data_IF_197716245477
#
_entry.id   IF_197716245477
#
_cell.length_a   1.000
_cell.length_b   1.000
_cell.length_c   1.000
_cell.angle_alpha   90.00
_cell.angle_beta   90.00
_cell.angle_gamma   90.00
#
_symmetry.space_group_name_H-M   'P 1'
#
loop_
_entity.id
_entity.type
_entity.pdbx_description
1 polymer ?
#
# COMPACT_ATOMS: atom_id res chain seq x y z
N UNK A 1 7.18 25.02 -18.68
CA UNK A 1 6.64 23.91 -18.00
C UNK A 1 5.25 24.24 -16.90
N UNK A 2 6.02 25.04 -15.92
CA UNK A 2 4.57 25.34 -15.09
C UNK A 2 3.46 25.65 -15.61
N UNK A 3 3.55 26.15 -16.83
CA UNK A 3 2.00 27.29 -17.62
C UNK A 3 1.38 26.12 -18.34
N UNK A 4 2.15 25.22 -19.00
CA UNK A 4 1.76 23.78 -19.17
C UNK A 4 1.10 23.17 -18.72
N UNK A 5 0.94 22.78 -16.91
CA UNK A 5 0.25 21.83 -15.88
C UNK A 5 -0.86 23.12 -15.80
N UNK A 6 -1.43 24.10 -15.63
CA UNK A 6 -2.58 25.33 -15.89
C UNK A 6 -2.72 25.14 -16.89
N UNK A 7 -1.95 24.97 -18.22
CA UNK A 7 -3.00 24.51 -19.44
C UNK A 7 -3.63 23.23 -19.29
N UNK A 8 -3.10 22.36 -18.67
CA UNK A 8 -3.84 21.03 -19.00
C UNK A 8 -4.64 21.22 -17.96
N UNK A 9 -4.62 21.43 -16.94
CA UNK A 9 -6.11 21.72 -15.87
C UNK A 9 -7.09 22.57 -16.67
N UNK A 10 -6.52 24.01 -17.08
CA UNK A 10 -7.93 24.23 -17.95
C UNK A 10 -8.36 23.50 -19.19
N UNK A 11 -7.47 22.79 -19.88
CA UNK A 11 -8.31 21.72 -20.98
C UNK A 11 -9.02 20.80 -20.06
N UNK A 12 -8.88 20.11 -19.01
CA UNK A 12 -9.20 19.11 -18.05
C UNK A 12 -11.22 20.04 -17.64
N UNK A 13 -10.81 20.83 -17.27
CA UNK A 13 -11.63 21.42 -16.58
C UNK A 13 -12.63 21.77 -17.64
N UNK A 14 -12.24 21.82 -18.83
CA UNK A 14 -13.22 22.47 -20.22
C UNK A 14 -14.12 21.20 -20.53
N UNK A 15 -13.46 20.60 -21.10
CA UNK A 15 -14.09 19.27 -22.46
C UNK A 15 -13.24 18.13 -22.12
N UNK A 16 -11.53 18.15 -21.58
CA UNK A 16 -10.74 16.59 -21.59
C UNK A 16 -10.84 16.15 -20.46
N UNK A 17 -11.69 15.58 -19.29
CA UNK A 17 -11.82 15.29 -18.34
C UNK A 17 -11.79 13.41 -18.44
N UNK A 18 -12.17 13.15 -19.74
CA UNK A 18 -12.90 12.06 -20.11
C UNK A 18 -11.14 11.41 -20.37
N UNK A 19 -10.45 11.85 -20.60
CA UNK A 19 -8.62 11.61 -20.97
C UNK A 19 -8.02 11.47 -19.53
N UNK A 20 -8.41 11.71 -18.56
CA UNK A 20 -7.07 11.47 -17.17
C UNK A 20 -6.31 10.48 -17.01
N UNK A 21 -6.62 9.94 -17.49
CA UNK A 21 -5.95 8.39 -17.56
C UNK A 21 -4.12 8.93 -18.41
N UNK A 22 -4.72 9.35 -19.71
CA UNK A 22 -3.75 10.20 -20.52
C UNK A 22 -2.94 11.26 -19.94
N UNK A 23 -3.75 11.85 -19.32
CA UNK A 23 -2.74 12.59 -18.23
C UNK A 23 -1.94 12.59 -17.04
N UNK A 24 -2.07 11.14 -16.79
CA UNK A 24 -1.46 10.61 -15.22
C UNK A 24 0.05 10.69 -15.86
N UNK A 25 0.93 9.91 -16.69
CA UNK A 25 1.96 10.34 -17.09
C UNK A 25 2.85 11.62 -16.64
N UNK A 26 1.92 12.55 -17.34
CA UNK A 26 2.53 14.12 -17.31
C UNK A 26 2.16 14.64 -15.90
N UNK A 27 1.08 14.57 -15.05
CA UNK A 27 0.86 14.83 -13.87
C UNK A 27 1.61 13.81 -12.97
N UNK A 28 1.37 12.50 -12.72
CA UNK A 28 3.05 11.79 -12.10
C UNK A 28 3.86 12.92 -12.47
N UNK A 29 4.66 13.20 -13.43
CA UNK A 29 5.90 13.53 -13.64
C UNK A 29 6.00 15.33 -12.96
N UNK A 30 4.97 15.98 -13.24
CA UNK A 30 4.70 16.99 -12.51
C UNK A 30 5.42 16.76 -11.27
N UNK A 31 4.81 15.92 -10.36
CA UNK A 31 4.87 15.74 -8.70
C UNK A 31 6.27 15.13 -8.76
N UNK A 32 6.51 14.22 -9.26
CA UNK A 32 7.85 13.74 -8.89
C UNK A 32 9.17 13.68 -9.17
N UNK A 33 9.37 14.58 -10.18
CA UNK A 33 10.72 15.03 -10.86
C UNK A 33 11.35 16.17 -10.58
N UNK A 34 10.54 17.07 -9.80
CA UNK A 34 11.04 18.25 -8.69
C UNK A 34 10.01 18.84 -8.04
N UNK A 35 9.74 17.85 -7.02
CA UNK A 35 8.58 17.71 -5.53
C UNK A 35 8.99 19.59 -5.23
N UNK A 36 10.17 19.81 -4.78
CA UNK A 36 10.52 20.98 -4.05
C UNK A 36 10.09 21.90 -4.89
N UNK A 37 9.87 22.01 -6.39
CA UNK A 37 9.02 23.20 -7.30
C UNK A 37 7.76 23.51 -7.60
N UNK A 38 7.19 22.26 -7.02
CA UNK A 38 6.00 21.73 -7.19
C UNK A 38 5.75 22.18 -5.84
N UNK A 39 5.99 22.18 -4.99
CA UNK A 39 5.52 22.37 -3.66
C UNK A 39 5.76 24.09 -3.43
N UNK A 40 6.64 24.60 -4.26
CA UNK A 40 7.05 26.16 -4.33
C UNK A 40 5.78 27.07 -4.30
N UNK A 41 4.75 26.12 -5.27
CA UNK A 41 3.13 26.79 -5.14
C UNK A 41 1.62 26.57 -4.84
N UNK A 42 1.34 26.58 -3.58
CA UNK A 42 0.58 26.22 -2.85
C UNK A 42 -0.65 25.80 -3.84
N UNK A 43 -1.19 26.33 -4.96
CA UNK A 43 -2.19 25.96 -5.95
C UNK A 43 -1.84 24.68 -6.97
N UNK A 44 -0.50 24.93 -6.76
CA UNK A 44 0.10 23.25 -7.64
C UNK A 44 -1.27 21.96 -6.53
N UNK A 45 -1.68 22.20 -5.52
CA UNK A 45 -1.52 20.95 -5.10
C UNK A 45 -3.08 21.11 -4.84
N UNK A 46 -4.12 22.38 -4.83
CA UNK A 46 -4.97 22.77 -4.99
C UNK A 46 -5.58 22.23 -6.75
N UNK A 47 -4.96 22.32 -7.60
CA UNK A 47 -4.98 21.80 -9.22
C UNK A 47 -4.90 20.08 -9.00
N UNK A 48 -4.31 19.85 -8.42
CA UNK A 48 -4.27 18.00 -8.02
C UNK A 48 -5.97 17.73 -7.50
N UNK A 49 -5.93 18.41 -6.24
CA UNK A 49 -7.07 17.80 -5.34
C UNK A 49 -8.42 18.24 -6.31
N UNK A 50 -8.61 19.36 -7.37
CA UNK A 50 -9.53 19.46 -7.87
C UNK A 50 -10.16 18.54 -9.51
N UNK A 51 -9.08 18.53 -9.53
CA UNK A 51 -9.30 17.48 -10.68
C UNK A 51 -9.41 15.55 -10.15
N UNK A 52 -8.79 15.42 -9.14
CA UNK A 52 -9.46 14.18 -8.63
C UNK A 52 -10.33 14.35 -7.67
N UNK A 53 -10.77 15.07 -7.28
CA UNK A 53 -12.18 15.82 -6.49
C UNK A 53 -13.19 15.37 -7.80
N UNK A 54 -12.78 16.11 -8.78
CA UNK A 54 -13.96 16.21 -9.58
C UNK A 54 -14.02 14.27 -10.32
N UNK A 55 -12.95 13.79 -10.53
CA UNK A 55 -13.13 12.49 -11.38
C UNK A 55 -13.35 10.84 -9.81
N UNK A 56 -13.01 11.41 -8.78
CA UNK A 56 -14.03 10.60 -7.91
C UNK A 56 -15.54 11.07 -7.63
N UNK A 57 -15.83 11.94 -8.11
CA UNK A 57 -17.38 12.98 -7.58
C UNK A 57 -18.06 12.12 -8.79
N UNK A 58 -17.79 12.62 -10.03
CA UNK A 58 -18.85 12.65 -10.99
C UNK A 58 -19.48 11.49 -11.64
N UNK A 59 -20.30 11.22 -11.41
CA UNK A 59 -21.52 9.54 -11.76
C UNK A 59 -20.83 9.19 -13.25
N UNK A 60 -20.67 10.13 -13.89
CA UNK A 60 -20.57 9.81 -15.75
C UNK A 60 -18.89 9.05 -15.61
N UNK A 61 -18.36 9.20 -14.47
CA UNK A 61 -16.97 9.08 -14.83
C UNK A 61 -16.40 7.01 -14.54
N UNK A 62 -16.07 6.88 -15.54
CA UNK A 62 -16.00 5.45 -15.31
C UNK A 62 -14.66 4.96 -13.81
N UNK A 63 -14.92 3.27 -13.82
CA UNK A 63 -14.33 3.18 -12.29
C UNK A 63 -12.82 3.33 -12.77
N UNK A 64 -12.07 2.91 -13.78
CA UNK A 64 -11.09 2.99 -13.97
C UNK A 64 -10.21 4.20 -14.17
N UNK A 65 -10.92 5.32 -14.63
CA UNK A 65 -11.00 6.27 -14.26
C UNK A 65 -10.44 6.96 -13.12
N UNK A 66 -11.29 6.37 -12.17
CA UNK A 66 -11.03 7.14 -10.85
C UNK A 66 -10.33 6.30 -10.29
N UNK A 67 -9.62 5.27 -10.51
CA UNK A 67 -8.39 4.51 -9.97
C UNK A 67 -7.23 5.42 -10.35
N UNK A 68 -7.06 5.69 -11.60
CA UNK A 68 -6.11 6.89 -11.82
C UNK A 68 -6.26 8.21 -10.76
N UNK A 69 -7.21 8.42 -10.01
CA UNK A 69 -7.82 9.70 -9.44
C UNK A 69 -6.98 9.35 -8.02
N UNK A 70 -7.54 8.07 -8.13
CA UNK A 70 -6.77 7.65 -6.49
C UNK A 70 -5.73 7.60 -6.53
N UNK A 71 -5.04 6.53 -7.46
CA UNK A 71 -3.60 6.63 -7.39
C UNK A 71 -2.60 8.24 -7.62
N UNK A 72 -3.32 8.92 -8.13
CA UNK A 72 -2.48 10.73 -8.14
C UNK A 72 -2.49 10.99 -6.93
N UNK A 73 -3.63 11.02 -6.14
CA UNK A 73 -3.77 11.58 -4.93
C UNK A 73 -2.68 10.76 -3.71
N UNK A 74 -2.69 9.28 -3.90
CA UNK A 74 -1.43 8.55 -3.14
C UNK A 74 -0.06 9.10 -3.52
N UNK A 75 0.21 9.17 -5.11
CA UNK A 75 1.42 9.30 -5.33
C UNK A 75 1.41 11.14 -4.64
N UNK A 76 0.65 11.69 -4.63
CA UNK A 76 0.64 13.47 -3.92
C UNK A 76 1.24 12.71 -2.57
N UNK A 77 0.57 12.57 -2.16
CA UNK A 77 0.74 11.94 -0.39
C UNK A 77 2.16 11.72 -0.26
N UNK A 78 2.71 10.54 -0.83
CA UNK A 78 3.97 9.93 -0.72
C UNK A 78 4.89 10.72 -0.94
N UNK A 79 4.94 11.18 -2.05
CA UNK A 79 6.05 12.08 -2.76
C UNK A 79 6.41 13.52 -1.97
N UNK A 80 5.53 14.01 -1.43
CA UNK A 80 5.24 14.88 -0.67
C UNK A 80 5.31 14.68 0.72
N UNK A 81 5.89 13.89 1.45
CA UNK A 81 5.90 13.53 3.00
C UNK A 81 6.80 14.90 3.86
N UNK A 82 5.72 14.61 4.78
CA UNK A 82 5.79 15.98 5.39
C UNK A 82 5.72 17.17 4.77
N UNK A 83 5.31 17.80 3.72
CA UNK A 83 4.88 19.06 3.56
C UNK A 83 3.92 19.28 3.15
N UNK A 84 2.37 18.46 3.20
CA UNK A 84 1.35 18.95 2.86
C UNK A 84 -0.25 18.09 3.67
N UNK A 85 0.44 18.51 5.66
CA UNK A 85 -0.33 18.18 6.32
C UNK A 85 -1.74 18.53 6.05
N UNK A 86 -1.81 20.02 5.93
CA UNK A 86 -2.92 21.06 5.37
C UNK A 86 -4.10 20.27 4.22
N UNK A 87 -3.28 19.86 3.46
CA UNK A 87 -4.17 19.06 2.12
C UNK A 87 -4.70 17.59 2.43
N UNK A 88 -3.61 17.12 3.64
CA UNK A 88 -3.96 15.57 3.87
C UNK A 88 -5.78 15.46 3.87
N UNK A 89 -6.34 16.09 4.98
CA UNK A 89 -7.81 15.54 4.75
C UNK A 89 -8.45 16.09 3.65
N UNK A 90 -8.77 16.93 2.81
CA UNK A 90 -9.20 16.73 1.35
C UNK A 90 -8.73 15.99 1.03
N UNK A 91 -7.85 15.38 0.48
CA UNK A 91 -7.36 13.53 -0.33
C UNK A 91 -7.66 12.84 0.20
N UNK A 92 -7.56 12.34 1.33
CA UNK A 92 -8.09 11.72 2.26
C UNK A 92 -10.09 11.73 2.28
N UNK A 93 -10.06 12.86 2.36
CA UNK A 93 -11.81 12.95 2.44
C UNK A 93 -12.53 12.19 0.80
N UNK A 94 -11.72 12.90 0.10
CA UNK A 94 -12.38 12.63 -1.52
C UNK A 94 -12.29 11.08 -1.90
N UNK A 95 -11.23 10.74 -1.36
CA UNK A 95 -10.72 9.08 -1.56
C UNK A 95 -12.35 8.33 -0.84
N UNK A 96 -12.25 8.17 0.51
CA UNK A 96 -13.27 7.80 1.15
C UNK A 96 -14.59 8.14 1.05
N UNK A 97 -15.02 9.18 0.97
CA UNK A 97 -16.55 9.66 0.46
C UNK A 97 -16.89 8.46 -0.99
N UNK A 98 -15.51 8.41 -1.74
CA UNK A 98 -16.23 7.64 -2.99
C UNK A 98 -16.55 6.23 -2.68
N UNK A 99 -16.19 6.13 -1.53
CA UNK A 99 -16.41 4.59 -0.89
C UNK A 99 -18.04 4.27 -0.23
N UNK A 100 -18.20 5.55 -0.45
CA UNK A 100 -19.87 5.95 0.58
C UNK A 100 -20.69 5.62 -0.81
N UNK A 101 -20.42 5.42 -1.79
CA UNK A 101 -21.61 5.32 -3.16
C UNK A 101 -20.66 3.70 -4.16
N UNK A 102 -21.47 3.27 -4.88
CA UNK A 102 -21.45 1.47 -5.05
C UNK A 102 -20.41 2.07 -5.94
N UNK A 103 -19.50 0.57 -5.82
CA UNK A 103 -18.51 0.61 -6.18
C UNK A 103 -18.79 -1.00 -7.08
N UNK A 104 -18.36 -1.39 -8.31
CA UNK A 104 -18.54 -2.51 -8.60
C UNK A 104 -17.12 -3.15 -9.03
N UNK A 105 -15.82 -3.27 -9.50
CA UNK A 105 -14.38 -3.21 -9.34
C UNK A 105 -14.22 -3.39 -7.80
N UNK A 106 -13.40 -4.35 -7.54
CA UNK A 106 -12.02 -4.30 -6.37
C UNK A 106 -11.15 -3.25 -6.43
N UNK A 107 -10.06 -3.10 -7.17
CA UNK A 107 -9.29 -2.41 -7.77
C UNK A 107 -10.08 -0.93 -7.34
N UNK A 108 -11.01 -0.11 -7.66
CA UNK A 108 -11.24 1.14 -7.56
C UNK A 108 -11.14 0.94 -6.13
N UNK A 109 -11.91 0.00 -4.81
CA UNK A 109 -11.95 0.20 -3.89
C UNK A 109 -10.43 0.25 -3.07
N UNK A 110 -9.82 -1.05 -3.48
CA UNK A 110 -8.75 -0.94 -3.09
C UNK A 110 -7.47 0.36 -3.10
N UNK A 111 -7.99 1.15 -4.54
CA UNK A 111 -7.11 2.28 -4.91
C UNK A 111 -7.45 3.07 -3.77
N UNK A 112 -8.95 3.73 -3.69
CA UNK A 112 -9.44 4.48 -2.33
C UNK A 112 -8.58 3.94 -0.82
N UNK A 113 -8.52 3.04 -0.80
CA UNK A 113 -7.75 2.67 0.38
C UNK A 113 -6.73 2.94 0.89
N UNK A 114 -6.08 2.58 -0.55
CA UNK A 114 -4.22 3.11 -0.64
C UNK A 114 -4.30 4.42 -0.25
N UNK A 115 -5.37 5.35 -0.68
CA UNK A 115 -5.07 6.78 -0.31
C UNK A 115 -5.34 7.10 1.08
N UNK A 116 -5.53 6.04 2.11
CA UNK A 116 -5.97 6.24 3.29
C UNK A 116 -4.82 5.73 3.65
N UNK A 117 -3.99 4.21 3.40
CA UNK A 117 -2.89 3.88 3.65
C UNK A 117 -2.12 4.76 3.37
N UNK A 118 -1.54 5.48 2.55
CA UNK A 118 -0.68 6.48 2.22
C UNK A 118 -0.61 7.57 3.15
N UNK A 119 -1.07 7.59 4.16
CA UNK A 119 -1.73 8.72 5.10
C UNK A 119 -1.28 7.90 6.25
N UNK A 120 -1.37 6.61 6.39
CA UNK A 120 -0.45 6.02 7.49
C UNK A 120 0.56 6.09 7.52
N UNK A 121 1.19 5.81 6.09
CA UNK A 121 2.52 6.04 5.90
C UNK A 121 3.08 7.23 5.86
N UNK A 122 2.40 8.62 5.92
CA UNK A 122 2.91 9.98 6.05
C UNK A 122 2.88 10.62 7.25
N UNK A 123 1.85 10.24 8.07
CA UNK A 123 1.61 10.45 8.83
C UNK A 123 0.67 10.06 9.87
N UNK A 124 1.18 8.96 10.73
CA UNK A 124 -0.23 7.90 11.25
C UNK A 124 -1.03 9.07 12.19
N UNK A 125 -0.44 9.62 13.63
CA UNK A 125 -1.46 10.43 14.25
C UNK A 125 -2.57 11.29 13.58
N UNK A 126 -1.55 12.09 12.63
CA UNK A 126 -2.04 13.12 11.81
C UNK A 126 -3.75 12.28 11.24
N UNK A 127 -3.63 11.02 10.18
CA UNK A 127 -4.48 10.57 9.65
C UNK A 127 -5.61 9.58 10.26
N UNK A 128 -5.46 9.50 12.06
CA UNK A 128 -6.15 8.84 12.82
C UNK A 128 -7.10 10.01 13.35
N UNK A 129 -6.63 10.76 13.23
CA UNK A 129 -7.17 12.23 13.62
C UNK A 129 -8.30 12.73 12.73
N UNK A 130 -7.87 12.10 11.17
CA UNK A 130 -8.66 13.17 10.05
C UNK A 130 -9.83 11.73 10.18
N UNK A 131 -9.70 10.80 10.29
CA UNK A 131 -10.78 9.44 10.14
C UNK A 131 -11.54 9.63 11.11
N UNK A 132 -11.22 10.16 12.29
CA UNK A 132 -11.82 10.47 13.55
C UNK A 132 -13.18 11.73 13.60
N UNK A 133 -12.89 12.75 12.63
CA UNK A 133 -13.30 13.76 12.18
C UNK A 133 -14.91 13.66 11.24
N UNK A 134 -13.96 12.67 10.44
CA UNK A 134 -14.69 12.39 9.08
C UNK A 134 -16.09 12.12 9.71
N UNK A 135 -17.28 12.31 8.46
CA UNK A 135 -18.61 11.79 9.09
C UNK A 135 -19.34 11.72 7.78
N UNK A 136 -19.94 10.83 6.92
CA UNK A 136 -20.52 10.74 5.88
C UNK A 136 -22.00 10.10 6.01
N UNK A 137 -22.99 10.61 5.50
CA UNK A 137 -23.98 10.99 5.48
C UNK A 137 -24.29 8.99 5.36
N UNK A 138 -25.61 8.38 6.13
CA UNK A 138 -26.25 7.45 6.28
C UNK A 138 -25.54 6.36 7.06
N UNK A 139 -24.27 6.91 7.41
CA UNK A 139 -23.16 5.60 8.02
C UNK A 139 -24.22 5.55 9.82
N UNK A 140 -23.79 4.41 10.45
CA UNK A 140 -24.17 4.90 11.58
C UNK A 140 -22.78 4.35 12.12
N UNK A 141 -21.76 3.64 11.11
CA UNK A 141 -20.08 3.47 11.63
C UNK A 141 -19.44 4.39 11.44
N UNK A 142 -18.27 4.38 12.55
CA UNK A 142 -17.27 5.05 12.44
C UNK A 142 -16.69 5.54 10.97
N UNK A 143 -15.91 5.98 10.76
CA UNK A 143 -15.12 6.08 9.10
C UNK A 143 -13.76 5.49 9.16
N UNK A 144 -13.38 5.46 10.73
CA UNK A 144 -11.96 4.73 11.15
C UNK A 144 -12.61 3.32 11.16
N UNK A 145 -13.31 2.45 11.69
CA UNK A 145 -13.94 1.41 11.68
C UNK A 145 -14.33 0.83 9.98
N UNK A 146 -15.22 1.52 9.28
CA UNK A 146 -14.90 0.93 8.37
C UNK A 146 -13.85 1.30 7.29
N UNK A 147 -12.99 1.74 7.58
CA UNK A 147 -11.59 1.69 6.99
C UNK A 147 -11.16 0.82 7.29
N UNK A 148 -10.84 0.40 8.56
CA UNK A 148 -10.28 -1.05 8.88
C UNK A 148 -10.83 -2.05 8.37
N UNK A 149 -11.81 -2.29 8.59
CA UNK A 149 -13.21 -3.35 8.56
C UNK A 149 -12.64 -3.49 6.76
N UNK A 150 -12.28 -3.06 5.78
CA UNK A 150 -12.21 -2.67 4.34
C UNK A 150 -11.17 -3.33 4.02
N UNK A 151 -10.49 -2.47 4.49
CA UNK A 151 -8.87 -3.01 4.55
C UNK A 151 -8.40 -4.56 5.10
N UNK A 152 -8.90 -4.85 6.15
CA UNK A 152 -8.27 -6.03 6.68
C UNK A 152 -9.20 -7.43 5.20
N UNK A 153 -10.36 -7.20 5.14
CA UNK A 153 -11.63 -7.92 4.67
C UNK A 153 -11.23 -7.63 3.19
N UNK A 154 -10.39 -6.68 2.45
CA UNK A 154 -10.20 -7.25 1.22
C UNK A 154 -8.49 -7.26 0.91
N UNK A 155 -8.16 -7.74 1.87
CA UNK A 155 -6.77 -7.78 1.53
C UNK A 155 -6.25 -8.74 0.23
N UNK A 156 -7.01 -9.73 0.07
CA UNK A 156 -6.87 -10.42 -1.20
C UNK A 156 -7.09 -10.06 -2.40
N UNK A 157 -7.36 -8.79 -2.38
CA UNK A 157 -7.65 -7.53 -3.21
C UNK A 157 -6.33 -6.77 -3.85
N UNK A 158 -5.31 -6.67 -3.02
CA UNK A 158 -4.28 -6.11 -3.17
C UNK A 158 -3.23 -6.85 -3.93
N UNK A 159 -3.03 -6.43 -5.12
CA UNK A 159 -2.52 -7.09 -6.29
C UNK A 159 -1.41 -5.99 -6.47
N UNK A 160 0.07 -7.17 -7.09
CA UNK A 160 0.95 -6.79 -7.65
C UNK A 160 2.30 -6.63 -6.39
N UNK A 161 3.07 -6.00 -6.44
CA UNK A 161 4.32 -5.56 -5.82
C UNK A 161 3.75 -4.63 -5.02
N UNK A 162 3.49 -3.25 -5.52
CA UNK A 162 3.24 -2.14 -4.98
C UNK A 162 2.15 -2.11 -3.85
N UNK A 163 1.02 -2.95 -4.07
CA UNK A 163 -0.12 -2.66 -3.47
C UNK A 163 0.55 -3.34 -2.03
N UNK A 164 0.90 -4.79 -2.42
CA UNK A 164 1.01 -5.49 -0.88
C UNK A 164 2.45 -4.85 -0.02
N UNK A 165 3.33 -3.78 -0.49
CA UNK A 165 4.21 -3.14 -0.28
C UNK A 165 3.53 -2.34 0.99
N UNK A 166 2.19 -1.50 0.27
CA UNK A 166 1.37 -0.68 1.37
C UNK A 166 0.72 -1.08 1.87
N UNK A 167 0.41 -2.39 1.88
CA UNK A 167 -0.31 -2.72 3.32
C UNK A 167 -0.03 -3.13 4.10
N UNK A 168 1.93 -3.18 3.85
CA UNK A 168 2.58 -4.12 4.93
C UNK A 168 3.22 -2.84 5.64
N UNK A 169 3.07 -2.19 5.17
CA UNK A 169 4.09 -0.76 5.35
C UNK A 169 3.00 -0.30 6.31
N UNK A 170 1.51 -0.07 6.16
CA UNK A 170 0.61 0.66 6.66
C UNK A 170 0.78 0.20 7.76
N UNK A 171 0.34 -1.29 7.84
CA UNK A 171 0.23 -1.89 9.59
C UNK A 171 1.02 -1.86 10.57
N UNK A 172 2.36 -1.67 9.17
CA UNK A 172 4.04 -1.32 10.10
C UNK A 172 4.10 0.15 10.95
N UNK A 173 3.15 1.23 10.31
CA UNK A 173 3.11 2.18 11.16
C UNK A 173 2.20 2.23 12.08
N UNK A 174 1.23 1.83 11.78
CA UNK A 174 0.38 1.51 12.63
C UNK A 174 0.71 0.39 14.29
N UNK A 175 1.57 0.02 13.99
CA UNK A 175 2.12 -0.94 15.19
C UNK A 175 3.18 0.16 15.72
N UNK A 176 3.88 0.85 15.46
CA UNK A 176 4.68 1.74 15.64
C UNK A 176 4.33 2.83 16.89
N UNK A 177 2.61 2.65 16.55
CA UNK A 177 1.97 4.08 17.64
C UNK A 177 2.26 3.25 18.74
N UNK A 178 2.39 3.48 20.10
CA UNK A 178 1.81 3.44 21.44
C UNK A 178 0.49 2.73 21.35
N UNK A 179 0.64 1.63 22.47
CA UNK A 179 -0.74 0.72 22.47
C UNK A 179 -2.19 2.13 22.88
N UNK A 180 -1.66 2.75 23.96
CA UNK A 180 -2.77 3.59 24.03
C UNK A 180 -3.70 4.65 22.85
N UNK A 181 -2.96 4.81 21.71
CA UNK A 181 -3.48 5.52 20.78
C UNK A 181 -4.27 4.60 19.76
N UNK A 182 -3.83 3.82 20.03
CA UNK A 182 -4.17 2.76 18.44
C UNK A 182 -5.80 2.83 18.25
N UNK A 183 -6.33 2.74 17.45
CA UNK A 183 -8.15 2.61 17.48
C UNK A 183 -8.40 0.99 17.97
N UNK A 184 -9.47 1.84 18.40
CA UNK A 184 -11.03 0.49 19.16
C UNK A 184 -10.97 -0.17 18.12
N UNK A 185 -11.19 0.22 16.86
CA UNK A 185 -11.48 -0.47 15.77
C UNK A 185 -10.33 -1.49 14.53
N UNK A 186 -9.26 -1.26 15.34
CA UNK A 186 -8.12 -1.91 14.91
C UNK A 186 -8.27 -3.34 15.57
N UNK A 187 -8.52 -3.15 17.13
CA UNK A 187 -8.42 -4.19 17.99
C UNK A 187 -9.77 -5.22 17.28
N UNK A 188 -11.18 -4.80 16.79
CA UNK A 188 -12.13 -5.05 16.17
C UNK A 188 -11.59 -6.09 15.37
N UNK A 189 -10.47 -6.20 14.62
CA UNK A 189 -10.38 -6.93 13.20
C UNK A 189 -8.80 -7.24 13.30
N UNK A 190 -8.30 -7.46 14.86
CA UNK A 190 -7.04 -8.09 14.96
C UNK A 190 -6.86 -9.44 14.68
N UNK A 191 -8.00 -10.28 14.83
CA UNK A 191 -7.85 -11.65 14.86
C UNK A 191 -7.44 -12.49 13.26
N UNK A 192 -7.63 -11.22 12.10
CA UNK A 192 -7.39 -10.98 10.65
C UNK A 192 -6.44 -10.54 10.38
N UNK A 193 -6.16 -9.32 10.89
CA UNK A 193 -4.68 -9.24 10.59
C UNK A 193 -3.60 -10.16 10.30
N UNK A 194 -3.05 -11.05 10.96
CA UNK A 194 -2.16 -11.85 10.72
C UNK A 194 -2.25 -12.86 9.98
N UNK A 195 -3.33 -13.15 9.34
CA UNK A 195 -3.54 -14.19 8.62
C UNK A 195 -3.75 -13.47 7.11
N UNK A 196 -3.94 -11.96 7.08
CA UNK A 196 -3.82 -11.25 5.76
C UNK A 196 -2.46 -10.77 5.54
N UNK A 197 -1.68 -10.31 6.43
CA UNK A 197 -0.04 -9.99 6.16
C UNK A 197 0.59 -11.58 5.80
N UNK A 198 0.41 -12.99 6.04
CA UNK A 198 0.78 -13.61 5.88
C UNK A 198 0.42 -14.02 4.38
N UNK A 199 -0.48 -13.77 3.52
CA UNK A 199 -0.80 -14.33 2.73
C UNK A 199 -0.30 -13.52 1.42
N UNK A 200 -0.07 -11.96 2.23
CA UNK A 200 0.52 -10.62 1.79
C UNK A 200 2.27 -11.08 1.27
N UNK A 201 2.96 -11.05 2.52
CA UNK A 201 4.19 -11.52 2.52
C UNK A 201 4.50 -12.95 1.74
N UNK A 202 3.72 -14.20 1.56
CA UNK A 202 3.71 -14.94 0.16
C UNK A 202 3.60 -14.37 -1.25
N UNK A 203 2.80 -13.40 -1.37
CA UNK A 203 2.67 -12.86 -2.61
C UNK A 203 3.74 -12.11 -3.07
N UNK A 204 4.21 -11.38 -2.46
CA UNK A 204 5.31 -10.33 -2.55
C UNK A 204 6.56 -11.48 -2.80
N UNK A 205 7.01 -12.76 -1.95
CA UNK A 205 8.26 -13.07 -2.37
C UNK A 205 7.74 -13.77 -3.67
N UNK A 206 6.69 -14.38 -4.05
CA UNK A 206 6.60 -14.84 -5.42
C UNK A 206 6.71 -13.63 -6.55
N UNK A 207 6.14 -12.31 -6.42
CA UNK A 207 6.28 -11.78 -7.20
C UNK A 207 7.67 -11.26 -7.04
N UNK A 208 8.74 -10.77 -6.38
CA UNK A 208 9.68 -10.98 -6.13
C UNK A 208 10.74 -11.87 -7.25
N UNK A 209 10.53 -13.01 -6.85
CA UNK A 209 10.88 -14.40 -7.62
C UNK A 209 10.89 -14.31 -9.09
N UNK A 210 9.52 -13.85 -9.40
CA UNK A 210 9.40 -13.72 -10.83
C UNK A 210 9.93 -13.14 -11.64
N UNK A 211 10.30 -11.32 -10.97
CA UNK A 211 10.88 -10.38 -11.40
C UNK A 211 12.36 -10.62 -11.63
N UNK A 212 12.66 -11.28 -10.53
CA UNK A 212 14.28 -11.63 -10.36
C UNK A 212 14.95 -12.88 -11.87
N UNK A 213 13.68 -13.46 -12.05
CA UNK A 213 13.77 -14.25 -13.18
C UNK A 213 13.62 -13.79 -14.95
N UNK A 214 12.78 -12.92 -14.55
CA UNK A 214 12.30 -12.11 -16.06
C UNK A 214 13.98 -11.07 -15.98
N UNK A 215 14.45 -10.75 -15.02
CA UNK A 215 15.80 -9.39 -14.95
C UNK A 215 17.00 -10.64 -15.84
N UNK A 216 17.32 -11.99 -15.08
CA UNK A 216 18.07 -12.78 -15.82
C UNK A 216 18.28 -13.45 -16.94
N UNK A 217 16.65 -13.41 -17.36
CA UNK A 217 16.34 -14.10 -18.86
C UNK A 217 16.44 -13.05 -19.93
N UNK A 218 16.69 -11.86 -19.96
CA UNK A 218 17.49 -10.82 -20.15
C UNK A 218 18.41 -10.26 -20.96
N UNK A 219 18.97 -10.95 -20.03
CA UNK A 219 20.74 -10.88 -20.59
C UNK A 219 21.30 -11.92 -21.54
N UNK A 220 20.67 -12.93 -22.16
CA UNK A 220 21.32 -13.96 -22.49
C UNK A 220 21.09 -14.04 -24.11
N UNK A 221 20.43 -12.19 -24.76
CA UNK A 221 20.30 -12.18 -26.27
C UNK A 221 21.18 -11.04 -26.87
N UNK A 222 22.66 -10.94 -26.66
CA UNK A 222 23.68 -10.13 -26.93
C UNK A 222 24.63 -11.27 -27.49
N UNK A 223 24.54 -11.80 -28.82
CA UNK A 223 25.81 -12.57 -28.96
C UNK A 223 26.65 -11.13 -29.95
N UNK A 224 28.09 -10.94 -29.53
CA UNK A 224 28.75 -9.48 -29.88
C UNK A 224 29.70 -9.24 -28.93
N UNK A 225 31.15 -10.20 -28.44
CA UNK A 225 32.13 -10.03 -29.00
C UNK A 225 33.16 -8.90 -28.40
N UNK A 226 33.20 -8.65 -26.79
CA UNK A 226 34.19 -7.85 -26.18
C UNK A 226 34.25 -7.61 -24.91
N UNK A 227 35.31 -8.74 -24.43
CA UNK A 227 36.31 -8.15 -23.76
C UNK A 227 35.84 -7.56 -21.82
N UNK A 228 35.69 -8.66 -21.48
CA UNK A 228 36.24 -8.32 -19.56
C UNK A 228 36.26 -6.89 -19.08
N UNK A 229 35.41 -6.69 -18.79
CA UNK A 229 35.76 -5.96 -17.35
C UNK A 229 34.43 -6.38 -16.37
N UNK A 230 35.27 -6.92 -15.51
CA UNK A 230 34.84 -7.29 -13.69
C UNK A 230 34.22 -5.94 -13.35
N UNK A 231 32.77 -5.78 -13.24
CA UNK A 231 32.31 -5.52 -12.27
C UNK A 231 31.38 -6.32 -11.31
N UNK A 232 32.32 -6.31 -10.14
CA UNK A 232 31.54 -7.45 -8.80
C UNK A 232 29.99 -6.42 -8.49
N UNK A 233 29.50 -7.40 -8.68
CA UNK A 233 27.75 -7.09 -8.01
C UNK A 233 28.30 -7.66 -6.99
N UNK A 234 28.70 -7.25 -6.27
CA UNK A 234 28.35 -7.37 -4.75
C UNK A 234 27.22 -6.59 -4.55
N UNK A 235 26.33 -7.12 -3.45
CA UNK A 235 25.11 -6.58 -2.42
C UNK A 235 23.83 -6.25 -3.36
N UNK A 236 23.06 -7.35 -3.71
CA UNK A 236 21.92 -7.62 -3.47
C UNK A 236 21.59 -9.30 -2.70
N UNK A 237 21.96 -9.70 -1.84
CA UNK A 237 21.70 -10.94 -1.32
C UNK A 237 20.22 -10.39 -0.66
N UNK A 238 18.73 -10.24 -1.25
CA UNK A 238 17.53 -10.45 0.07
C UNK A 238 17.98 -11.43 1.20
N UNK A 239 18.16 -10.91 2.43
CA UNK A 239 18.63 -11.83 2.76
C UNK A 239 17.85 -12.81 3.75
N UNK A 240 18.29 -13.86 3.03
CA UNK A 240 17.58 -15.10 2.99
C UNK A 240 17.21 -15.76 4.38
N UNK A 241 17.90 -15.37 5.39
CA UNK A 241 17.50 -15.79 7.14
C UNK A 241 16.56 -14.56 7.27
N UNK A 242 16.04 -13.95 7.00
CA UNK A 242 14.55 -12.78 7.04
C UNK A 242 13.54 -13.26 6.46
N UNK A 243 13.49 -13.46 5.02
CA UNK A 243 12.25 -14.31 4.34
C UNK A 243 11.95 -16.22 4.77
N UNK A 244 12.85 -16.67 5.90
CA UNK A 244 12.83 -17.66 6.18
C UNK A 244 12.38 -17.43 7.40
N UNK A 245 12.68 -16.22 8.15
CA UNK A 245 11.83 -16.30 9.36
C UNK A 245 10.57 -16.08 9.29
N UNK A 246 9.89 -14.96 8.16
CA UNK A 246 8.49 -15.31 7.95
C UNK A 246 8.08 -16.39 7.05
N UNK A 247 8.42 -16.99 6.77
CA UNK A 247 8.18 -18.08 6.36
C UNK A 247 7.86 -19.48 7.58
N UNK A 248 8.81 -19.29 7.97
CA UNK A 248 9.07 -20.22 9.38
C UNK A 248 7.61 -19.43 10.18
N UNK A 249 6.91 -18.04 10.28
CA UNK A 249 5.56 -17.86 10.79
C UNK A 249 4.66 -18.86 9.85
N UNK A 250 4.64 -18.23 8.88
CA UNK A 250 3.62 -18.29 7.24
C UNK A 250 2.89 -20.10 7.77
N UNK A 251 4.70 -20.66 7.71
CA UNK A 251 4.51 -22.36 7.74
C UNK A 251 3.45 -22.82 9.55
N UNK A 252 4.22 -22.18 10.25
CA UNK A 252 3.43 -22.45 11.39
C UNK A 252 2.00 -21.82 11.90
N UNK A 253 1.72 -21.04 11.58
CA UNK A 253 0.76 -20.59 11.36
C UNK A 253 -0.43 -21.19 10.70
N UNK A 254 -0.10 -21.94 9.09
CA UNK A 254 -0.72 -22.61 8.63
C UNK A 254 -0.97 -23.88 8.99
N UNK A 255 -0.22 -24.29 10.01
CA UNK A 255 -0.20 -25.95 10.62
C UNK A 255 -0.99 -25.64 11.61
N UNK A 256 -1.51 -23.96 12.79
CA UNK A 256 -2.41 -24.14 13.69
C UNK A 256 -3.68 -23.58 13.63
N UNK A 257 -4.16 -23.26 12.44
CA UNK A 257 -5.36 -22.76 11.73
C UNK A 257 -5.54 -23.99 10.59
N UNK A 258 -6.96 -24.80 10.38
CA UNK A 258 -6.74 -25.28 9.13
C UNK A 258 -7.41 -24.35 8.33
N UNK A 259 -6.69 -23.66 7.79
CA UNK A 259 -6.34 -22.11 6.92
C UNK A 259 -6.01 -22.85 5.63
N UNK A 260 -7.10 -23.58 5.11
CA UNK A 260 -6.66 -24.50 3.74
C UNK A 260 -6.60 -23.15 2.62
N UNK A 261 -7.34 -22.03 3.08
CA UNK A 261 -6.75 -20.86 1.95
C UNK A 261 -5.52 -20.58 1.86
N UNK A 262 -5.23 -20.35 2.71
CA UNK A 262 -3.47 -19.85 2.91
C UNK A 262 -2.96 -20.96 1.69
N UNK A 263 -3.31 -22.28 2.30
CA UNK A 263 -2.22 -23.45 1.77
C UNK A 263 -2.60 -23.46 0.35
N UNK A 264 -3.61 -23.71 0.15
CA UNK A 264 -4.20 -23.67 -1.35
C UNK A 264 -3.95 -22.30 -2.23
N UNK A 265 -4.01 -21.46 -1.83
CA UNK A 265 -3.04 -20.12 -2.94
C UNK A 265 -1.56 -20.28 -2.65
N UNK A 266 -0.82 -20.75 -2.06
CA UNK A 266 0.56 -21.44 -2.05
C UNK A 266 1.11 -22.50 -3.19
N UNK A 267 -0.27 -23.18 -3.40
CA UNK A 267 0.64 -24.57 -4.30
C UNK A 267 0.03 -24.09 -5.72
N UNK A 268 -0.51 -23.27 -6.22
CA UNK A 268 -0.83 -22.73 -7.46
C UNK A 268 0.16 -21.71 -8.32
N UNK A 269 1.36 -22.83 -8.15
CA UNK A 269 2.36 -22.08 -9.24
C UNK A 269 2.11 -21.46 -10.81
N UNK A 270 1.06 -22.08 -11.33
CA UNK A 270 0.71 -21.72 -12.09
C UNK A 270 -0.20 -20.43 -13.10
N UNK A 271 -0.73 -19.47 -11.70
CA UNK A 271 -1.58 -18.55 -11.87
C UNK A 271 -0.46 -16.83 -11.86
N UNK A 272 0.60 -16.97 -12.08
CA UNK A 272 1.20 -15.93 -11.75
C UNK A 272 2.36 -14.91 -12.56
N UNK A 273 1.68 -14.98 -14.09
CA UNK A 273 1.40 -14.22 -14.91
C UNK A 273 0.83 -12.53 -15.35
N UNK A 274 0.20 -12.50 -13.71
CA UNK A 274 -0.95 -11.31 -14.44
C UNK A 274 -1.20 -10.56 -13.06
N UNK A 275 -0.55 -10.29 -12.65
CA UNK A 275 -0.27 -9.62 -10.96
C UNK A 275 0.11 -8.23 -11.08
N UNK A 276 0.38 -8.18 -11.84
CA UNK A 276 1.07 -6.76 -11.78
C UNK A 276 0.38 -5.53 -12.76
N UNK A 277 -0.54 -4.69 -11.74
CA UNK A 277 -1.52 -3.70 -12.31
C UNK A 277 -0.72 -2.38 -12.97
N UNK A 278 -2.03 -2.01 -13.99
CA UNK A 278 -1.44 -0.98 -15.11
C UNK A 278 -1.01 0.31 -14.36
N UNK A 279 -1.55 0.57 -13.09
CA UNK A 279 -1.20 1.73 -11.73
C UNK A 279 0.39 1.53 -10.56
N UNK A 280 0.79 0.39 -11.34
CA UNK A 280 2.07 -0.01 -10.75
C UNK A 280 3.06 1.25 -11.35
N UNK A 281 2.99 1.08 -12.87
CA UNK A 281 3.86 2.17 -13.82
C UNK A 281 3.64 3.73 -13.04
N UNK A 282 3.15 4.16 -12.07
CA UNK A 282 3.40 5.45 -11.49
C UNK A 282 3.54 4.83 -10.19
N UNK A 283 5.11 5.20 -10.38
CA UNK A 283 5.91 4.93 -9.17
C UNK A 283 6.00 5.72 -7.80
N UNK A 284 6.22 5.68 -6.67
CA UNK A 284 6.51 6.64 -5.69
C UNK A 284 6.91 6.06 -4.54
N UNK A 285 7.88 6.88 -3.73
CA UNK A 285 8.80 6.94 -2.46
C UNK A 285 8.89 5.20 -1.55
N UNK A 286 7.50 4.59 -1.92
CA UNK A 286 7.34 3.25 -1.20
C UNK A 286 8.18 2.31 -2.25
N UNK A 287 8.35 2.29 -3.63
CA UNK A 287 8.80 1.59 -4.86
C UNK A 287 10.32 1.37 -4.89
N UNK A 288 10.88 2.36 -3.28
CA UNK A 288 12.46 2.43 -3.89
C UNK A 288 12.97 1.13 -3.60
N UNK A 289 14.08 0.87 -3.68
CA UNK A 289 15.03 -0.14 -2.67
C UNK A 289 15.28 0.22 -1.35
N UNK A 290 15.69 0.87 -0.84
CA UNK A 290 15.79 1.59 0.39
C UNK A 290 14.37 1.26 1.12
N UNK A 291 13.06 1.04 0.68
CA UNK A 291 11.75 1.27 1.37
C UNK A 291 11.58 -0.71 1.73
N UNK A 292 12.58 -1.32 2.02
CA UNK A 292 11.96 -2.99 2.74
C UNK A 292 10.70 -3.16 3.78
N UNK A 293 9.84 -3.58 3.15
CA UNK A 293 8.77 -4.09 3.98
C UNK A 293 8.59 -5.19 4.88
N UNK A 294 9.43 -6.31 4.54
CA UNK A 294 9.94 -7.44 5.81
C UNK A 294 10.72 -6.76 6.54
N UNK A 295 11.89 -5.45 6.53
CA UNK A 295 12.27 -5.46 7.49
C UNK A 295 11.73 -4.13 8.63
N UNK A 296 10.65 -3.28 7.49
CA UNK A 296 9.88 -2.40 8.18
C UNK A 296 8.87 -3.05 9.25
N UNK A 297 8.02 -4.11 8.70
CA UNK A 297 7.21 -5.31 10.01
C UNK A 297 7.81 -5.59 10.21
N UNK A 298 9.11 -6.48 11.23
CA UNK A 298 10.07 -6.72 11.68
C UNK A 298 10.33 -6.05 12.89
N UNK A 299 10.80 -4.82 12.35
CA UNK A 299 11.44 -4.11 13.47
C UNK A 299 9.81 -3.68 14.33
N UNK A 300 9.04 -2.83 13.80
CA UNK A 300 7.48 -2.82 14.33
C UNK A 300 7.63 -3.83 15.19
N UNK A 301 7.41 -5.11 14.77
CA UNK A 301 7.43 -6.32 15.71
C UNK A 301 7.90 -6.56 17.06
N UNK A 302 9.21 -6.02 16.44
CA UNK A 302 10.35 -6.74 17.60
C UNK A 302 10.21 -5.65 18.47
N UNK A 303 9.67 -4.20 18.20
CA UNK A 303 10.36 -2.51 19.26
C UNK A 303 8.44 -2.72 19.94
N UNK A 304 7.69 -3.40 19.83
CA UNK A 304 6.11 -2.98 20.64
C UNK A 304 5.92 -4.14 21.81
N UNK A 305 6.82 -5.20 21.42
CA UNK A 305 6.20 -6.84 22.36
C UNK A 305 4.85 -7.02 21.87
N UNK A 306 4.24 -6.87 20.92
CA UNK A 306 3.41 -6.17 20.38
C UNK A 306 2.03 -7.89 19.89
N UNK A 307 2.32 -8.84 20.96
CA UNK A 307 1.82 -9.96 20.84
C UNK A 307 0.40 -10.22 20.99
N UNK A 308 -0.11 -8.77 21.78
CA UNK A 308 -1.53 -8.45 22.52
C UNK A 308 -2.72 -8.19 21.36
N UNK A 309 -1.94 -7.70 20.02
CA UNK A 309 -2.73 -7.71 18.42
C UNK A 309 -3.15 -8.90 17.86
N UNK A 310 -1.80 -10.16 18.51
CA UNK A 310 -1.95 -10.87 17.89
C UNK A 310 -2.41 -12.59 19.01
N UNK A 311 -2.59 -12.36 20.28
CA UNK A 311 -3.04 -13.03 21.48
C UNK A 311 -4.79 -13.59 21.62
N UNK A 312 -5.21 -12.29 20.61
CA UNK A 312 -6.61 -12.38 20.53
C UNK A 312 -7.42 -13.64 19.45
N UNK A 313 -6.22 -14.27 19.45
CA UNK A 313 -6.77 -15.68 18.36
C UNK A 313 -7.76 -16.72 19.58
N UNK A 314 -8.46 -16.84 19.25
CA UNK A 314 -9.79 -18.21 20.00
C UNK A 314 -8.42 -19.03 20.82
N UNK A 315 -8.08 -18.95 22.36
CA UNK A 315 -7.62 -19.19 23.18
C UNK A 315 -6.93 -21.47 22.44
N UNK A 316 -5.73 -21.42 21.97
CA UNK A 316 -4.73 -22.46 21.64
C UNK A 316 -4.36 -22.30 22.95
N UNK A 317 -4.94 -23.16 24.17
CA UNK A 317 -4.85 -24.14 25.54
C UNK A 317 -3.14 -24.42 25.68
N UNK A 318 -2.40 -23.48 26.10
CA UNK A 318 -1.74 -23.79 26.28
C UNK A 318 -0.25 -23.24 25.98
N UNK A 319 0.33 -22.88 24.99
CA UNK A 319 1.13 -22.73 23.95
C UNK A 319 1.52 -20.97 23.60
N UNK A 320 0.68 -20.04 23.71
CA UNK A 320 0.34 -18.53 23.57
C UNK A 320 1.60 -18.18 24.30
N UNK A 321 1.61 -18.26 25.65
CA UNK A 321 2.54 -17.59 26.94
C UNK A 321 4.06 -18.10 26.17
N UNK A 322 4.38 -19.41 25.67
CA UNK A 322 5.51 -20.10 25.39
C UNK A 322 6.08 -19.75 23.90
N UNK A 323 5.09 -19.31 23.03
CA UNK A 323 5.42 -18.73 21.40
C UNK A 323 6.04 -17.04 21.41
N UNK A 324 5.51 -16.57 22.22
CA UNK A 324 5.75 -14.37 23.00
C UNK A 324 7.29 -14.70 23.63
N UNK A 325 7.44 -15.77 24.39
CA UNK A 325 8.57 -15.64 24.98
C UNK A 325 10.03 -16.15 23.88
N UNK A 326 9.87 -16.89 23.13
CA UNK A 326 10.95 -17.48 21.55
C UNK A 326 11.28 -16.13 21.18
N UNK A 327 10.16 -15.57 20.43
CA UNK A 327 10.44 -13.93 20.03
C UNK A 327 11.34 -13.22 20.89
N UNK A 328 11.28 -13.20 21.80
CA UNK A 328 12.05 -12.35 22.74
C UNK A 328 13.42 -13.04 23.20
N UNK A 329 13.54 -13.92 23.11
CA UNK A 329 15.35 -14.45 23.01
C UNK A 329 16.06 -15.11 21.76
N UNK A 330 16.07 -14.26 21.10
CA UNK A 330 17.57 -14.58 20.95
C UNK A 330 18.07 -13.26 20.32
N UNK A 331 19.72 -13.19 19.88
CA UNK A 331 20.01 -12.04 20.39
C UNK A 331 20.29 -11.24 19.65
#
# INVERSE_FOLDING_TARGET
MWTVFYMLYEAFQRDAFDYFAEMMPCLHNYITVDTPAFLANPKNLEVVYNMCKKMLTESSVQEDQQCNAAKLLEVTILQCHGHIDQWLPFYIEAALERLTREVKESELRTMCLQVAIAGLIYNTPLLLSILDKLQFPNSHETVTAQFFSHWVNDYDCFFGIHDRKMFVLGFSALMDLPKEIRPQALLQCSPQILPALLVLFSGLKRAYECRGDEDDNNEDDEDGDSDEDELASDEDEINEDEVQYIEGLAKRYAVTMEMQIAAEHLDDEDDVEDEETALENFTTAVDNEETDEYIAFRTSLQGNDDLLLFQQLPNVSGQTGLHCQSLSQFP
#
